data_IF_618069750686
#
_entry.id   IF_618069750686
#
_cell.length_a   1.000
_cell.length_b   1.000
_cell.length_c   1.000
_cell.angle_alpha   90.00
_cell.angle_beta   90.00
_cell.angle_gamma   90.00
#
_symmetry.space_group_name_H-M   'P 1'
#
loop_
_entity.id
_entity.type
_entity.pdbx_description
1 polymer ?
#
# COMPACT_ATOMS: atom_id res chain seq x y z
N UNK A 1 33.85 -24.76 68.83
CA UNK A 1 32.68 -24.35 67.70
C UNK A 1 33.74 -23.06 67.30
N UNK A 2 33.60 -23.39 65.73
CA UNK A 2 34.75 -22.38 65.14
C UNK A 2 33.80 -21.10 64.29
N UNK A 3 33.61 -20.15 64.84
CA UNK A 3 32.59 -19.31 64.14
C UNK A 3 33.45 -18.72 62.23
N UNK A 4 32.32 -19.54 61.48
CA UNK A 4 32.44 -19.12 59.86
C UNK A 4 31.86 -17.71 60.11
N UNK A 5 32.87 -16.74 59.80
CA UNK A 5 32.05 -15.55 59.45
C UNK A 5 32.00 -15.78 57.82
N UNK A 6 30.80 -15.60 57.20
CA UNK A 6 30.33 -14.93 56.34
C UNK A 6 30.48 -13.78 55.80
N UNK A 7 31.88 -13.50 55.00
CA UNK A 7 32.25 -12.62 54.19
C UNK A 7 31.49 -12.24 53.34
N UNK A 8 30.33 -11.71 53.48
CA UNK A 8 29.60 -10.86 52.19
C UNK A 8 30.46 -10.23 51.59
N UNK A 9 30.59 -10.11 50.12
CA UNK A 9 31.49 -9.34 49.35
C UNK A 9 30.40 -8.15 48.50
N UNK A 10 30.06 -7.16 49.43
CA UNK A 10 29.64 -6.48 48.74
C UNK A 10 29.75 -5.86 47.77
N UNK A 11 31.09 -5.86 47.04
CA UNK A 11 31.57 -5.51 46.16
C UNK A 11 31.22 -6.12 44.46
N UNK A 12 30.82 -6.99 45.07
CA UNK A 12 30.19 -8.23 43.67
C UNK A 12 28.61 -7.90 43.68
N UNK A 13 28.06 -6.98 44.45
CA UNK A 13 26.42 -6.78 44.26
C UNK A 13 26.45 -5.75 43.44
N UNK A 14 27.85 -4.37 44.12
CA UNK A 14 27.79 -3.06 43.46
C UNK A 14 28.13 -3.30 42.03
N UNK A 15 29.43 -4.32 41.76
CA UNK A 15 29.95 -4.67 40.68
C UNK A 15 28.47 -4.83 39.62
N UNK A 16 27.81 -6.09 39.83
CA UNK A 16 26.55 -6.26 39.23
C UNK A 16 25.97 -5.56 38.72
N UNK A 17 25.17 -4.46 39.77
CA UNK A 17 24.39 -3.67 39.46
C UNK A 17 24.65 -2.58 37.95
N UNK A 18 26.02 -2.19 38.63
CA UNK A 18 26.26 -1.65 37.84
C UNK A 18 26.49 -1.78 36.16
N UNK A 19 27.11 -3.35 36.05
CA UNK A 19 26.96 -4.18 34.84
C UNK A 19 25.55 -4.31 34.06
N UNK A 20 24.87 -4.80 35.26
CA UNK A 20 23.49 -4.99 34.49
C UNK A 20 22.45 -3.46 33.66
N UNK A 21 22.68 -2.12 34.59
CA UNK A 21 22.27 -1.24 33.95
C UNK A 21 23.08 -0.48 32.80
N UNK A 22 24.61 -0.57 32.65
CA UNK A 22 25.61 -0.36 31.10
C UNK A 22 24.91 -1.23 30.18
N UNK A 23 24.44 -2.82 30.85
CA UNK A 23 24.17 -3.86 29.46
C UNK A 23 22.93 -3.38 29.03
N UNK A 24 22.04 -3.02 29.61
CA UNK A 24 20.86 -2.67 29.13
C UNK A 24 20.88 -1.21 28.54
N UNK A 25 21.61 -0.71 28.50
CA UNK A 25 21.84 0.43 27.46
C UNK A 25 23.37 0.64 26.32
N UNK A 26 23.82 -0.67 26.46
CA UNK A 26 24.62 -1.29 25.44
C UNK A 26 24.06 -0.79 24.09
N UNK A 27 24.30 -0.05 22.93
CA UNK A 27 24.02 0.11 21.80
C UNK A 27 23.83 -1.10 20.96
N UNK A 28 25.52 -2.32 21.29
CA UNK A 28 25.03 -3.54 20.49
C UNK A 28 24.59 -4.19 21.01
N UNK A 29 24.25 -4.48 22.24
CA UNK A 29 22.94 -5.67 23.01
C UNK A 29 21.84 -5.33 22.64
N UNK A 30 21.17 -3.31 22.57
CA UNK A 30 19.49 -3.13 22.26
C UNK A 30 19.59 -3.47 20.92
N UNK A 31 21.00 -3.30 20.02
CA UNK A 31 20.85 -3.60 18.38
C UNK A 31 20.50 -4.85 17.80
N UNK A 32 20.88 -5.66 18.58
CA UNK A 32 20.69 -7.28 18.73
C UNK A 32 19.57 -7.26 19.49
N UNK A 33 18.65 -7.13 20.39
CA UNK A 33 17.41 -7.30 20.61
C UNK A 33 16.20 -6.64 19.57
N UNK A 34 16.93 -6.12 18.92
CA UNK A 34 16.22 -5.32 18.08
C UNK A 34 15.86 -6.57 17.13
N UNK A 35 16.89 -6.37 16.29
CA UNK A 35 17.36 -7.41 15.64
C UNK A 35 16.58 -8.81 15.38
N UNK A 36 16.83 -9.55 16.80
CA UNK A 36 15.94 -10.72 16.60
C UNK A 36 14.57 -10.83 17.24
N UNK A 37 13.99 -9.54 17.37
CA UNK A 37 12.80 -9.40 17.52
C UNK A 37 11.67 -8.67 16.17
N UNK A 38 12.46 -8.02 15.39
CA UNK A 38 12.41 -7.46 13.87
C UNK A 38 11.68 -8.08 13.23
N UNK A 39 11.80 -9.71 12.19
CA UNK A 39 11.05 -10.69 11.86
C UNK A 39 10.21 -10.92 11.96
N UNK A 40 9.54 -11.11 13.59
CA UNK A 40 8.52 -11.20 14.42
C UNK A 40 7.14 -10.18 14.57
N UNK A 41 7.85 -8.79 13.86
CA UNK A 41 7.25 -7.43 14.38
C UNK A 41 6.75 -7.53 12.67
N UNK A 42 7.28 -7.72 11.72
CA UNK A 42 6.93 -7.80 10.06
C UNK A 42 5.50 -8.25 9.87
N UNK A 43 4.87 -8.17 9.84
CA UNK A 43 3.39 -8.88 9.47
C UNK A 43 3.75 -9.45 8.37
N UNK A 44 4.03 -8.87 7.13
CA UNK A 44 3.72 -9.69 5.94
C UNK A 44 4.86 -10.33 5.46
N UNK A 45 5.84 -10.31 6.14
CA UNK A 45 7.40 -11.33 6.25
C UNK A 45 6.98 -12.67 5.23
N UNK A 46 5.87 -13.42 5.47
CA UNK A 46 4.89 -14.59 5.06
C UNK A 46 4.74 -14.74 3.03
N UNK A 47 4.49 -13.17 2.40
CA UNK A 47 4.39 -12.58 1.26
C UNK A 47 5.87 -12.40 0.83
N UNK A 48 6.73 -11.84 1.70
CA UNK A 48 7.82 -11.32 1.30
C UNK A 48 8.82 -11.57 2.15
N UNK A 49 9.74 -12.82 1.92
CA UNK A 49 10.36 -13.48 2.42
C UNK A 49 11.54 -12.87 2.93
N UNK A 50 12.64 -12.44 3.92
CA UNK A 50 13.75 -11.73 4.46
C UNK A 50 14.58 -12.43 3.75
N UNK A 51 15.80 -12.38 2.72
CA UNK A 51 16.53 -12.52 2.35
C UNK A 51 17.94 -11.84 2.27
N UNK A 52 18.92 -12.69 2.87
CA UNK A 52 20.16 -11.95 3.61
C UNK A 52 21.23 -12.17 2.84
N UNK A 53 21.15 -12.76 1.60
CA UNK A 53 22.36 -12.32 1.08
C UNK A 53 23.15 -11.21 0.14
N UNK A 54 22.46 -10.23 0.50
CA UNK A 54 23.38 -9.09 0.10
C UNK A 54 23.67 -8.55 1.27
N UNK A 55 23.96 -9.15 2.24
CA UNK A 55 24.36 -8.54 3.52
C UNK A 55 26.36 -8.50 3.38
N UNK A 56 26.32 -7.69 4.23
CA UNK A 56 28.06 -7.40 3.73
C UNK A 56 28.50 -7.58 2.46
N UNK A 57 27.76 -7.50 1.08
CA UNK A 57 27.88 -6.92 -0.08
C UNK A 57 28.09 -5.86 -0.60
N UNK A 58 29.25 -5.41 -1.59
CA UNK A 58 29.10 -3.51 -2.13
C UNK A 58 28.11 -3.54 -2.66
N UNK A 59 27.91 -2.11 -3.10
CA UNK A 59 26.83 -1.48 -3.62
C UNK A 59 25.39 -1.48 -3.15
N UNK A 60 24.44 -0.24 -4.30
CA UNK A 60 23.70 0.22 -3.57
C UNK A 60 22.72 -0.35 -4.84
N UNK A 61 22.48 -1.32 -5.54
CA UNK A 61 21.84 -1.78 -6.24
C UNK A 61 21.45 -3.26 -6.02
N UNK A 62 20.11 -3.62 -6.55
CA UNK A 62 20.09 -5.32 -7.10
C UNK A 62 19.85 -5.13 -7.87
N UNK A 63 20.21 -5.96 -8.74
CA UNK A 63 19.78 -6.56 -10.40
C UNK A 63 19.12 -8.19 -10.83
N UNK A 64 17.94 -8.29 -10.57
CA UNK A 64 17.56 -9.30 -10.43
C UNK A 64 16.60 -9.77 -12.27
N UNK A 65 17.42 -10.93 -12.47
CA UNK A 65 16.94 -11.45 -14.04
C UNK A 65 15.80 -11.64 -13.78
N UNK A 66 14.77 -11.57 -14.67
CA UNK A 66 13.56 -12.23 -15.16
C UNK A 66 13.40 -12.94 -16.36
N UNK A 67 13.01 -14.17 -16.12
CA UNK A 67 12.30 -15.01 -17.35
C UNK A 67 11.43 -15.12 -17.81
N UNK A 68 11.05 -15.01 -19.12
CA UNK A 68 9.61 -15.22 -19.36
C UNK A 68 9.70 -16.43 -19.84
N UNK A 69 8.28 -17.24 -19.85
CA UNK A 69 7.64 -18.56 -20.08
C UNK A 69 8.41 -18.66 -21.69
N UNK A 70 8.58 -19.61 -22.02
CA UNK A 70 8.69 -19.56 -23.82
C UNK A 70 7.78 -20.28 -24.36
N UNK A 71 6.77 -20.83 -23.75
CA UNK A 71 5.67 -22.04 -24.32
C UNK A 71 5.48 -22.93 -24.04
N UNK A 72 4.54 -23.96 -24.15
CA UNK A 72 4.86 -25.54 -24.18
C UNK A 72 5.17 -26.16 -25.14
N UNK A 73 5.47 -27.22 -24.70
CA UNK A 73 6.14 -28.28 -25.49
C UNK A 73 5.24 -28.60 -26.78
N UNK A 74 5.45 -28.68 -28.01
CA UNK A 74 5.09 -29.21 -29.29
C UNK A 74 5.10 -30.56 -29.21
N UNK A 75 4.22 -31.30 -29.87
CA UNK A 75 4.39 -32.53 -30.37
C UNK A 75 5.50 -32.54 -31.98
N UNK A 76 6.23 -32.73 -31.81
CA UNK A 76 7.33 -33.46 -33.09
C UNK A 76 6.78 -34.72 -33.87
N UNK A 77 6.79 -34.59 -34.99
CA UNK A 77 6.67 -35.97 -35.57
C UNK A 77 8.25 -36.44 -35.63
N UNK A 78 8.37 -37.86 -35.89
CA UNK A 78 9.65 -38.96 -36.34
C UNK A 78 10.58 -38.18 -37.33
N UNK A 79 11.91 -37.83 -37.56
CA UNK A 79 12.88 -37.22 -38.35
C UNK A 79 12.45 -35.80 -38.25
N UNK A 80 11.21 -34.80 -38.17
CA UNK A 80 11.31 -33.62 -38.27
C UNK A 80 12.48 -32.62 -36.88
N UNK A 81 13.32 -32.01 -37.47
CA UNK A 81 13.60 -30.63 -36.26
C UNK A 81 12.88 -30.21 -35.50
N UNK A 82 12.99 -30.43 -33.78
CA UNK A 82 12.62 -29.60 -32.73
C UNK A 82 12.82 -28.13 -32.84
N UNK A 83 12.16 -27.22 -32.86
CA UNK A 83 12.00 -25.80 -32.80
C UNK A 83 12.93 -25.52 -31.63
N UNK A 84 14.03 -24.68 -31.62
CA UNK A 84 14.55 -23.79 -30.18
C UNK A 84 14.02 -22.48 -30.11
N UNK A 85 13.60 -22.57 -29.31
CA UNK A 85 13.10 -21.26 -28.71
C UNK A 85 14.07 -20.33 -27.78
N UNK A 86 14.04 -19.35 -28.32
CA UNK A 86 15.16 -18.39 -27.25
C UNK A 86 14.77 -17.93 -25.81
N UNK A 87 15.54 -18.16 -24.58
CA UNK A 87 14.85 -18.03 -23.28
C UNK A 87 15.43 -16.54 -23.73
N UNK A 88 14.07 -15.41 -23.41
CA UNK A 88 14.01 -14.05 -23.07
C UNK A 88 14.26 -14.04 -21.88
N UNK A 89 15.21 -13.09 -21.48
CA UNK A 89 15.65 -12.68 -19.90
C UNK A 89 14.99 -11.19 -20.27
N UNK A 90 14.91 -10.58 -19.15
CA UNK A 90 14.71 -8.96 -18.67
C UNK A 90 14.89 -9.05 -17.19
N UNK A 91 15.46 -7.70 -16.63
CA UNK A 91 16.39 -7.28 -16.01
C UNK A 91 15.84 -6.10 -15.37
N UNK A 92 15.12 -6.47 -14.07
CA UNK A 92 14.57 -5.56 -13.22
C UNK A 92 15.84 -4.93 -11.73
N UNK A 93 15.98 -3.52 -11.66
CA UNK A 93 17.27 -2.99 -10.71
C UNK A 93 16.25 -2.61 -9.84
N UNK A 94 16.40 -2.79 -8.82
CA UNK A 94 15.91 -1.89 -7.21
C UNK A 94 17.14 -1.81 -6.77
N UNK A 95 16.52 -0.24 -5.82
CA UNK A 95 17.62 0.47 -4.91
C UNK A 95 17.18 0.08 -4.02
N UNK A 96 18.40 -0.07 -3.00
CA UNK A 96 18.51 -0.05 -1.48
C UNK A 96 18.55 1.09 -0.58
N UNK A 97 17.48 1.09 0.19
CA UNK A 97 16.92 2.40 0.88
C UNK A 97 16.95 2.01 2.22
N UNK A 98 17.33 3.56 2.73
CA UNK A 98 17.83 3.23 4.32
C UNK A 98 16.46 3.90 5.38
N UNK A 99 16.56 2.90 6.29
CA UNK A 99 15.18 3.44 7.05
C UNK A 99 15.85 3.51 8.22
N UNK A 100 15.58 4.93 9.01
CA UNK A 100 15.95 5.25 10.62
C UNK A 100 14.61 5.74 11.03
N UNK A 101 14.89 5.56 12.53
CA UNK A 101 14.40 6.29 13.90
C UNK A 101 15.12 6.65 14.67
N UNK A 102 15.08 7.83 15.34
CA UNK A 102 15.64 8.74 16.18
C UNK A 102 14.24 9.36 17.10
N UNK A 103 15.16 8.91 18.46
CA UNK A 103 14.36 9.41 19.57
C UNK A 103 15.33 10.28 20.80
N UNK A 104 14.61 11.00 21.02
CA UNK A 104 15.58 11.66 22.49
C UNK A 104 15.32 11.51 23.88
N UNK A 105 15.72 11.27 24.96
CA UNK A 105 15.31 11.18 26.22
C UNK A 105 15.71 12.54 27.07
N UNK A 106 15.63 12.76 27.83
CA UNK A 106 16.13 13.65 28.92
C UNK A 106 16.47 13.24 30.17
N UNK A 107 17.62 13.24 30.95
CA UNK A 107 18.17 12.89 32.43
C UNK A 107 16.53 12.83 33.16
N UNK A 108 16.24 14.18 33.35
CA UNK A 108 14.95 14.53 34.14
C UNK A 108 13.82 13.34 33.75
N UNK A 109 13.51 13.04 32.76
CA UNK A 109 12.62 11.74 32.16
C UNK A 109 12.98 10.25 32.59
N UNK A 110 14.10 10.31 33.09
CA UNK A 110 14.18 8.77 33.29
C UNK A 110 14.27 8.69 35.02
N UNK A 111 14.86 9.93 35.31
CA UNK A 111 14.73 9.89 36.68
C UNK A 111 13.32 10.06 37.49
N UNK A 112 12.46 10.66 36.95
CA UNK A 112 11.06 11.10 37.17
C UNK A 112 10.28 9.66 36.51
N UNK A 113 10.30 9.21 35.65
CA UNK A 113 9.41 8.04 34.64
C UNK A 113 9.22 6.93 35.14
N UNK A 114 8.09 7.00 35.49
CA UNK A 114 7.35 5.67 35.91
C UNK A 114 7.80 4.52 34.48
N UNK A 115 8.36 3.19 35.14
CA UNK A 115 8.41 2.53 34.31
C UNK A 115 10.24 1.76 33.66
N UNK A 116 10.39 1.52 32.12
CA UNK A 116 11.69 1.32 31.53
C UNK A 116 11.31 2.18 30.33
N UNK A 117 11.65 3.64 30.48
CA UNK A 117 11.53 4.67 28.97
C UNK A 117 12.81 3.98 28.41
N UNK A 118 13.81 3.70 28.14
CA UNK A 118 14.77 2.64 27.51
C UNK A 118 14.05 1.50 26.65
N UNK A 119 13.39 0.72 27.05
CA UNK A 119 12.94 -0.09 26.55
C UNK A 119 11.59 0.01 25.91
N UNK A 120 10.93 1.14 26.35
CA UNK A 120 9.99 1.97 25.78
C UNK A 120 10.30 1.89 24.54
N UNK A 121 11.76 3.27 24.42
CA UNK A 121 12.67 3.67 22.83
C UNK A 121 12.96 2.06 22.06
N UNK A 122 13.44 1.39 22.72
CA UNK A 122 13.57 0.06 21.85
C UNK A 122 12.32 -0.71 21.41
N UNK A 123 11.41 -0.71 22.11
CA UNK A 123 9.86 -1.25 21.66
C UNK A 123 9.33 -0.27 20.23
N UNK A 124 9.50 1.36 20.30
CA UNK A 124 9.32 1.97 19.57
C UNK A 124 9.51 1.97 18.36
N UNK A 125 11.37 2.00 18.43
CA UNK A 125 12.16 2.34 16.98
C UNK A 125 11.54 0.86 16.24
N UNK A 126 11.84 -0.43 17.05
CA UNK A 126 11.43 -1.90 16.60
C UNK A 126 10.12 -1.47 15.74
N UNK A 127 8.86 -1.21 16.03
CA UNK A 127 7.95 -1.20 15.23
C UNK A 127 8.07 0.18 14.46
N UNK A 128 8.51 0.92 14.79
CA UNK A 128 8.61 2.20 13.45
C UNK A 128 9.28 1.05 12.47
N UNK A 129 10.62 0.43 12.10
CA UNK A 129 10.87 0.12 11.45
C UNK A 129 10.32 -1.04 10.81
N UNK A 130 9.72 -1.92 11.60
CA UNK A 130 8.86 -2.97 10.70
C UNK A 130 7.56 -2.65 9.92
N UNK A 131 7.16 -1.29 10.75
CA UNK A 131 5.79 -0.62 9.94
C UNK A 131 6.45 -0.06 8.67
N UNK A 132 7.73 0.33 8.11
CA UNK A 132 8.30 1.13 7.32
C UNK A 132 8.24 0.06 6.11
N UNK A 133 9.07 -1.22 6.48
CA UNK A 133 9.08 -2.37 5.41
C UNK A 133 7.84 -3.22 5.50
N UNK A 134 6.54 -3.31 5.96
CA UNK A 134 5.33 -3.61 5.73
C UNK A 134 4.91 -2.67 4.81
N UNK A 135 5.05 -1.21 5.39
CA UNK A 135 4.63 0.20 3.61
C UNK A 135 4.74 -0.10 2.88
N UNK A 136 6.10 -1.08 2.60
CA UNK A 136 7.07 -0.64 1.76
C UNK A 136 6.53 -1.82 0.77
N UNK A 137 6.30 -2.86 1.31
CA UNK A 137 5.91 -4.44 0.94
C UNK A 137 4.56 -4.32 0.05
N UNK A 138 3.61 -3.40 0.82
CA UNK A 138 1.93 -3.12 0.14
C UNK A 138 2.66 -1.94 -0.78
N UNK A 139 3.43 -1.12 -1.07
CA UNK A 139 3.40 -0.13 -2.05
C UNK A 139 4.48 -0.68 -2.79
N UNK A 140 5.05 -1.73 -2.97
CA UNK A 140 5.85 -2.63 -4.47
C UNK A 140 4.81 -3.24 -4.69
N UNK A 141 4.08 -4.13 -4.06
CA UNK A 141 3.08 -4.98 -4.52
C UNK A 141 1.66 -3.98 -5.34
N UNK A 142 1.58 -2.60 -5.04
CA UNK A 142 0.80 -1.66 -5.64
C UNK A 142 1.55 -1.19 -7.11
N UNK A 143 2.80 -1.52 -7.05
CA UNK A 143 3.22 -1.47 -8.85
C UNK A 143 3.18 -2.65 -9.74
N UNK A 144 2.67 -3.85 -9.13
CA UNK A 144 2.69 -4.73 -10.13
C UNK A 144 1.48 -4.67 -11.18
N UNK A 145 1.93 -5.07 -12.47
CA UNK A 145 1.16 -4.87 -14.21
C UNK A 145 -0.14 -5.73 -14.07
N UNK A 146 -0.40 -6.14 -13.52
CA UNK A 146 -1.82 -7.40 -13.20
C UNK A 146 -2.78 -6.33 -12.72
N UNK A 147 -3.71 -6.13 -13.66
CA UNK A 147 -4.90 -5.16 -13.00
C UNK A 147 -6.12 -5.93 -13.34
N UNK A 148 -6.95 -6.40 -12.25
CA UNK A 148 -8.55 -7.24 -12.82
C UNK A 148 -9.71 -5.51 -12.05
N UNK A 149 -10.79 -5.23 -12.57
CA UNK A 149 -11.61 -4.23 -12.71
C UNK A 149 -12.96 -4.93 -12.24
N UNK A 150 -12.72 -4.86 -10.62
CA UNK A 150 -14.13 -5.52 -9.80
C UNK A 150 -14.38 -4.22 -8.98
N UNK A 151 -15.39 -4.88 -8.38
CA UNK A 151 -16.34 -4.90 -7.50
C UNK A 151 -16.12 -5.31 -6.02
N UNK A 152 -15.69 -4.97 -4.79
CA UNK A 152 -15.04 -5.65 -3.26
C UNK A 152 -16.45 -6.28 -3.04
N UNK A 153 -16.49 -8.04 -3.83
CA UNK A 153 -17.61 -8.77 -3.31
C UNK A 153 -17.25 -9.70 -2.85
N UNK A 154 -18.22 -11.02 -3.47
CA UNK A 154 -16.83 -12.73 -3.38
C UNK A 154 -16.77 -12.70 -4.80
N UNK A 155 -17.99 -12.55 -5.76
CA UNK A 155 -17.11 -12.71 -7.52
C UNK A 155 -15.79 -11.69 -7.88
N UNK A 156 -15.14 -11.23 -6.89
CA UNK A 156 -14.16 -10.58 -7.21
C UNK A 156 -12.77 -11.61 -6.66
N UNK A 157 -12.95 -12.93 -6.11
CA UNK A 157 -12.22 -14.20 -5.96
C UNK A 157 -12.04 -14.64 -6.73
N UNK A 158 -13.54 -15.17 -7.66
CA UNK A 158 -13.28 -15.54 -8.81
C UNK A 158 -12.93 -15.63 -10.08
N UNK A 159 -12.50 -13.29 -10.14
CA UNK A 159 -12.22 -12.85 -11.23
C UNK A 159 -10.21 -12.93 -11.06
N UNK A 160 -10.02 -12.96 -9.42
CA UNK A 160 -8.80 -13.14 -9.25
C UNK A 160 -8.03 -14.15 -9.52
N UNK A 161 -8.98 -15.11 -9.54
CA UNK A 161 -8.39 -16.66 -9.53
C UNK A 161 -8.17 -16.98 -11.28
N UNK A 162 -9.29 -16.24 -11.98
CA UNK A 162 -9.11 -16.24 -13.75
C UNK A 162 -8.13 -15.28 -14.32
N UNK A 163 -7.52 -14.59 -13.96
CA UNK A 163 -6.49 -13.53 -14.29
C UNK A 163 -5.46 -13.93 -13.68
N UNK A 164 -5.45 -14.40 -12.02
CA UNK A 164 -3.84 -15.32 -12.35
C UNK A 164 -3.58 -16.46 -13.12
N UNK A 165 -4.46 -17.16 -13.40
CA UNK A 165 -4.49 -18.48 -14.63
C UNK A 165 -4.60 -17.94 -15.86
N UNK A 166 -5.33 -16.50 -16.52
CA UNK A 166 -4.57 -15.84 -17.63
C UNK A 166 -3.73 -15.10 -17.94
N UNK A 167 -2.55 -15.04 -16.44
CA UNK A 167 -1.90 -14.16 -16.72
C UNK A 167 -0.39 -14.53 -17.59
N UNK A 168 0.14 -13.75 -18.41
CA UNK A 168 1.00 -14.27 -19.64
C UNK A 168 2.32 -14.83 -18.44
N UNK A 169 3.15 -15.87 -19.54
CA UNK A 169 3.94 -16.53 -18.75
C UNK A 169 3.77 -17.14 -17.38
N UNK A 170 2.58 -17.35 -16.75
CA UNK A 170 1.79 -18.22 -15.71
C UNK A 170 2.02 -19.37 -15.82
N UNK A 171 2.92 -20.16 -15.00
CA UNK A 171 2.68 -21.71 -15.20
C UNK A 171 1.49 -22.26 -15.01
N UNK A 172 0.82 -22.98 -15.39
CA UNK A 172 -0.50 -23.33 -15.23
C UNK A 172 -0.93 -24.50 -14.28
N UNK A 173 0.81 -24.96 -13.40
CA UNK A 173 0.62 -26.04 -12.26
C UNK A 173 1.25 -25.19 -11.26
N UNK A 174 1.26 -23.84 -11.25
CA UNK A 174 1.26 -23.09 -10.39
C UNK A 174 0.24 -23.08 -9.55
N UNK A 175 -0.79 -23.99 -9.34
CA UNK A 175 -2.19 -24.16 -9.13
C UNK A 175 -2.84 -23.96 -7.52
N UNK A 176 -3.73 -23.24 -7.21
CA UNK A 176 -4.30 -23.37 -5.47
C UNK A 176 -3.25 -23.44 -4.57
N UNK A 177 -1.80 -22.57 -4.58
CA UNK A 177 -1.60 -21.94 -3.61
C UNK A 177 -2.78 -20.73 -2.87
N UNK A 178 -2.92 -21.07 -1.66
CA UNK A 178 -3.61 -19.66 -0.52
C UNK A 178 -2.81 -18.48 -1.06
N UNK A 179 -3.00 -17.82 -1.46
CA UNK A 179 -2.70 -15.82 -1.42
C UNK A 179 -3.74 -15.22 -0.10
N UNK A 180 -3.05 -14.06 -0.36
CA UNK A 180 -3.69 -13.16 0.81
C UNK A 180 -3.68 -12.10 0.40
N UNK A 181 -4.83 -11.35 0.56
CA UNK A 181 -5.66 -10.68 0.21
C UNK A 181 -5.43 -9.08 0.62
N UNK A 182 -4.83 -8.15 0.86
CA UNK A 182 -4.21 -6.54 1.31
C UNK A 182 -5.64 -6.08 1.32
N UNK A 183 -6.81 -5.50 1.63
CA UNK A 183 -8.01 -4.84 2.03
C UNK A 183 -7.79 -3.85 2.59
N UNK A 184 -8.72 -2.56 1.90
CA UNK A 184 -9.11 -1.44 3.25
C UNK A 184 -9.72 -2.00 4.47
N UNK A 185 -10.42 -1.69 5.27
CA UNK A 185 -10.93 -1.81 6.32
C UNK A 185 -12.31 -1.30 6.37
N UNK A 186 -12.75 -1.08 5.41
CA UNK A 186 -14.09 -0.55 4.75
C UNK A 186 -14.96 -2.48 3.88
N UNK A 187 -13.39 -2.55 2.90
CA UNK A 187 -13.72 -3.26 1.87
C UNK A 187 -13.90 -4.69 2.83
N UNK A 188 -12.50 -4.65 3.80
CA UNK A 188 -13.11 -6.43 4.30
C UNK A 188 -14.47 -6.51 5.73
N UNK A 189 -14.78 -5.41 5.73
CA UNK A 189 -16.25 -5.31 6.23
C UNK A 189 -17.15 -5.81 4.96
N UNK A 190 -16.99 -5.24 4.18
CA UNK A 190 -17.93 -5.75 3.10
C UNK A 190 -18.01 -7.54 2.51
N UNK A 191 -16.58 -7.71 2.59
CA UNK A 191 -16.12 -8.64 2.39
C UNK A 191 -16.69 -10.06 3.17
N UNK A 192 -16.44 -9.74 4.58
CA UNK A 192 -17.14 -10.32 5.19
C UNK A 192 -18.48 -10.66 5.28
N UNK A 193 -19.11 -9.75 5.26
CA UNK A 193 -21.04 -9.36 5.27
C UNK A 193 -21.33 -10.49 4.18
N UNK A 194 -20.38 -9.96 2.88
CA UNK A 194 -21.04 -10.89 1.47
C UNK A 194 -20.81 -12.35 1.76
N UNK A 195 -19.45 -12.82 2.37
CA UNK A 195 -19.17 -14.15 2.71
C UNK A 195 -20.05 -14.98 3.45
N UNK A 196 -21.01 -14.49 4.64
CA UNK A 196 -21.55 -15.23 5.58
C UNK A 196 -20.79 -16.21 6.28
N UNK A 197 -21.54 -17.18 5.70
CA UNK A 197 -20.70 -18.77 6.40
C UNK A 197 -19.80 -19.61 5.94
N UNK A 198 -19.36 -18.65 4.59
CA UNK A 198 -18.23 -18.93 4.03
C UNK A 198 -16.76 -18.63 4.28
N UNK A 199 -17.37 -17.59 5.69
CA UNK A 199 -15.97 -16.72 6.40
C UNK A 199 -15.47 -17.22 6.93
N UNK A 200 -14.33 -18.17 7.43
CA UNK A 200 -13.44 -18.38 8.37
C UNK A 200 -13.07 -17.42 9.37
N UNK A 201 -13.03 -17.27 10.46
CA UNK A 201 -11.81 -16.60 11.42
C UNK A 201 -10.66 -16.33 11.71
N UNK A 202 -10.21 -15.44 12.14
CA UNK A 202 -8.89 -16.05 11.95
C UNK A 202 -8.12 -16.73 13.49
N UNK A 203 -9.19 -16.72 14.10
CA UNK A 203 -9.04 -17.93 15.41
C UNK A 203 -9.45 -19.35 14.99
N UNK A 204 -10.06 -19.42 13.99
CA UNK A 204 -10.34 -20.88 13.63
C UNK A 204 -9.16 -21.35 12.47
N UNK A 205 -8.06 -20.71 12.05
CA UNK A 205 -7.34 -20.93 11.16
C UNK A 205 -5.66 -21.69 12.02
N UNK A 206 -5.81 -21.45 13.01
CA UNK A 206 -4.53 -22.20 13.57
C UNK A 206 -3.25 -21.71 13.34
N UNK A 207 -2.45 -22.40 12.84
CA UNK A 207 -0.97 -22.36 12.69
C UNK A 207 -0.88 -22.16 11.24
N UNK A 208 -1.69 -22.32 10.42
CA UNK A 208 -2.07 -22.13 9.10
C UNK A 208 -2.16 -20.86 8.41
N UNK A 209 -1.90 -19.87 9.31
CA UNK A 209 -1.93 -18.17 8.90
C UNK A 209 -0.80 -18.23 8.26
N UNK A 210 -0.81 -17.99 6.94
CA UNK A 210 0.71 -16.96 5.99
C UNK A 210 1.40 -16.09 6.62
N UNK A 211 0.10 -15.14 7.19
CA UNK A 211 0.15 -13.45 7.80
C UNK A 211 0.15 -13.38 8.88
N UNK A 212 1.03 -12.89 9.91
CA UNK A 212 0.57 -12.39 11.24
C UNK A 212 -0.37 -11.08 11.02
N UNK A 213 -1.63 -11.11 11.69
CA UNK A 213 -2.44 -10.00 11.98
C UNK A 213 -3.78 -9.99 10.85
N UNK A 214 -3.70 -11.76 10.12
CA UNK A 214 -5.10 -11.79 9.40
C UNK A 214 -6.50 -12.02 10.19
N UNK A 215 -7.10 -10.64 9.27
CA UNK A 215 -8.84 -10.72 10.20
C UNK A 215 -9.16 -11.95 9.51
N UNK A 216 -9.29 -13.05 9.02
CA UNK A 216 -10.21 -13.93 8.46
C UNK A 216 -9.44 -14.89 6.99
N UNK A 217 -10.65 -15.79 6.65
CA UNK A 217 -10.03 -15.97 5.10
C UNK A 217 -11.35 -16.57 4.77
N UNK A 218 -11.08 -16.40 3.42
CA UNK A 218 -12.76 -16.69 2.68
C UNK A 218 -12.28 -17.15 1.36
N UNK A 219 -12.51 -18.62 0.82
CA UNK A 219 -12.56 -19.48 -0.73
C UNK A 219 -11.04 -19.35 -0.60
N UNK A 220 -9.81 -20.01 0.52
CA UNK A 220 -9.08 -19.95 0.49
C UNK A 220 -7.86 -18.80 0.45
N UNK A 221 -8.66 -17.30 0.34
CA UNK A 221 -7.51 -15.99 0.42
C UNK A 221 -7.91 -15.21 1.59
N UNK A 222 -6.34 -15.57 2.46
CA UNK A 222 -6.02 -15.07 3.87
C UNK A 222 -6.60 -13.30 3.71
N UNK A 223 -7.32 -12.63 4.41
CA UNK A 223 -7.91 -11.25 4.20
C UNK A 223 -7.00 -10.98 5.17
N UNK A 224 -6.24 -9.55 4.70
CA UNK A 224 -5.48 -8.63 5.79
C UNK A 224 -6.14 -7.47 5.61
N UNK A 225 -6.50 -6.96 6.46
CA UNK A 225 -6.77 -4.94 6.60
C UNK A 225 -5.16 -4.40 6.77
N UNK A 226 -5.31 -3.15 5.99
CA UNK A 226 -3.96 -2.36 5.93
C UNK A 226 -4.81 -0.88 5.98
N UNK A 227 -4.48 0.66 6.71
CA UNK A 227 -4.77 1.52 6.30
C UNK A 227 -4.08 2.21 4.89
N UNK A 228 -3.27 1.34 4.35
CA UNK A 228 -2.46 1.96 2.82
C UNK A 228 -3.14 1.45 1.94
N UNK A 229 -4.13 0.85 1.87
CA UNK A 229 -5.14 0.55 0.64
C UNK A 229 -6.18 1.04 0.73
N UNK A 230 -6.55 1.41 -0.47
CA UNK A 230 -7.97 2.42 -0.79
C UNK A 230 -8.71 1.52 -0.28
N UNK A 231 -9.91 2.43 -0.68
CA UNK A 231 -11.09 1.47 -0.61
C UNK A 231 -11.57 1.21 -2.10
N UNK A 232 -12.06 -0.15 -2.29
CA UNK A 232 -12.06 -0.38 -3.63
C UNK A 232 -11.01 -0.44 -4.43
N UNK A 233 -9.77 -0.72 -3.52
CA UNK A 233 -8.50 -0.79 -4.43
C UNK A 233 -7.94 -2.17 -3.67
N UNK A 234 -8.18 -3.11 -3.63
CA UNK A 234 -7.43 -4.41 -2.99
C UNK A 234 -6.28 -4.84 -4.16
N UNK A 235 -4.97 -5.58 -3.06
CA UNK A 235 -4.13 -6.05 -3.89
C UNK A 235 -4.27 -7.49 -3.00
N UNK A 236 -3.77 -8.63 -4.25
CA UNK A 236 -4.06 -10.26 -4.13
C UNK A 236 -2.49 -10.45 -4.85
N UNK A 237 -1.81 -11.15 -3.61
CA UNK A 237 -0.40 -11.73 -3.47
C UNK A 237 -0.25 -13.11 -3.84
N UNK A 238 0.49 -14.29 -4.55
CA UNK A 238 0.74 -15.28 -3.91
C UNK A 238 1.76 -15.80 -3.17
N UNK A 239 1.95 -16.68 -2.50
CA UNK A 239 3.62 -16.77 -2.44
C UNK A 239 4.14 -16.69 -2.94
N UNK A 240 5.83 -16.56 -2.75
CA UNK A 240 6.36 -16.30 -3.57
C UNK A 240 6.77 -15.06 -4.44
N UNK A 241 5.81 -14.33 -4.71
CA UNK A 241 5.60 -12.95 -5.27
C UNK A 241 6.97 -12.06 -5.10
N UNK A 242 7.18 -11.82 -3.90
CA UNK A 242 7.97 -10.31 -3.66
C UNK A 242 9.17 -11.31 -2.55
N UNK A 243 10.21 -10.57 -2.30
CA UNK A 243 10.90 -10.72 -1.63
C UNK A 243 11.60 -9.56 -1.13
N UNK A 244 12.09 -9.86 0.27
CA UNK A 244 12.81 -8.63 1.31
C UNK A 244 14.06 -8.93 1.21
N UNK A 245 15.19 -8.00 0.48
CA UNK A 245 16.48 -8.49 0.34
C UNK A 245 16.79 -7.65 1.93
N UNK A 246 17.66 -7.95 2.81
CA UNK A 246 18.00 -7.22 4.03
C UNK A 246 19.58 -6.79 3.47
N UNK A 247 20.61 -5.59 3.32
CA UNK A 247 21.68 -5.32 3.08
C UNK A 247 22.57 -5.37 4.76
N UNK A 248 21.89 -4.84 5.84
CA UNK A 248 22.31 -4.46 6.70
C UNK A 248 21.13 -4.49 7.76
N UNK A 249 21.43 -5.01 8.60
CA UNK A 249 20.55 -5.75 10.09
C UNK A 249 20.44 -4.04 10.84
N UNK A 250 19.29 -3.93 11.44
CA UNK A 250 19.00 -2.87 12.62
C UNK A 250 20.65 -2.72 13.21
N UNK A 251 20.79 -1.54 13.01
CA UNK A 251 21.81 -0.66 14.03
C UNK A 251 21.05 0.22 14.91
N UNK A 252 21.57 -0.11 16.11
CA UNK A 252 21.32 0.99 17.31
C UNK A 252 22.17 1.73 17.38
N UNK A 253 22.22 2.75 17.59
CA UNK A 253 23.32 4.07 18.21
C UNK A 253 22.65 4.52 19.11
N UNK A 254 23.46 5.54 19.86
CA UNK A 254 23.10 6.29 20.88
C UNK A 254 24.65 7.36 21.11
N UNK A 255 23.63 8.17 21.35
CA UNK A 255 24.80 9.70 21.82
C UNK A 255 24.24 10.64 23.06
N UNK A 256 25.08 11.05 23.75
CA UNK A 256 24.38 12.19 24.79
C UNK A 256 25.39 13.29 24.51
N UNK A 257 24.63 14.09 24.78
CA UNK A 257 24.63 15.36 24.45
C UNK A 257 24.18 16.21 25.79
N UNK A 258 26.07 16.16 26.48
CA UNK A 258 26.00 16.75 28.40
C UNK A 258 25.37 17.84 28.28
N UNK A 259 25.69 18.99 27.66
CA UNK A 259 25.00 20.25 27.89
C UNK A 259 23.35 20.36 28.14
N UNK A 260 22.91 19.61 27.41
CA UNK A 260 21.69 19.66 27.12
C UNK A 260 20.46 18.22 28.35
N UNK A 261 21.93 17.48 28.78
CA UNK A 261 21.40 16.37 29.44
C UNK A 261 20.41 15.57 28.90
N UNK A 262 20.11 15.04 27.27
CA UNK A 262 19.69 14.03 27.16
C UNK A 262 20.56 13.09 26.18
N UNK A 263 19.80 12.34 25.83
CA UNK A 263 20.29 11.11 25.96
C UNK A 263 19.57 10.60 24.17
N UNK A 264 20.12 10.60 22.96
CA UNK A 264 19.67 10.44 21.65
C UNK A 264 19.88 9.15 21.16
N UNK A 265 19.23 8.51 20.58
CA UNK A 265 18.79 7.23 20.19
C UNK A 265 18.48 6.96 18.56
N UNK A 266 19.49 6.57 18.20
CA UNK A 266 18.89 6.26 16.19
C UNK A 266 19.17 4.80 16.11
N UNK A 267 17.79 4.48 15.28
CA UNK A 267 17.92 3.31 14.62
C UNK A 267 17.38 2.96 13.56
N UNK A 268 18.13 2.21 12.36
CA UNK A 268 18.47 2.30 11.30
C UNK A 268 18.46 0.88 10.45
N UNK A 269 17.89 0.53 9.29
CA UNK A 269 18.17 -0.68 8.83
C UNK A 269 18.39 -0.17 6.79
N UNK A 270 18.94 -1.05 6.22
CA UNK A 270 19.04 -0.84 5.01
C UNK A 270 18.23 -2.50 4.35
N UNK A 271 17.38 -2.24 3.59
CA UNK A 271 16.88 -2.78 2.59
C UNK A 271 16.37 -2.68 1.36
N UNK A 272 15.76 -3.67 0.61
CA UNK A 272 14.93 -3.41 -0.53
C UNK A 272 14.16 -4.59 -0.47
N UNK A 273 12.87 -3.79 -0.98
CA UNK A 273 11.57 -4.86 -1.12
C UNK A 273 11.46 -5.18 -2.73
N UNK A 274 11.22 -6.29 -3.44
CA UNK A 274 11.48 -6.60 -4.94
C UNK A 274 10.08 -7.74 -5.37
N UNK A 275 10.02 -7.07 -6.41
CA UNK A 275 8.24 -8.58 -7.18
C UNK A 275 9.43 -9.16 -8.05
N UNK A 276 9.57 -10.62 -7.55
CA UNK A 276 10.46 -11.65 -8.19
C UNK A 276 9.59 -12.37 -9.25
N UNK A 277 8.03 -12.72 -8.57
CA UNK A 277 7.51 -12.75 -10.11
C UNK A 277 6.09 -12.19 -10.17
N UNK A 278 5.96 -11.30 -11.40
CA UNK A 278 4.70 -10.09 -11.52
C UNK A 278 3.44 -11.21 -11.71
N UNK A 279 3.56 -12.31 -12.46
CA UNK A 279 2.34 -12.75 -12.45
C UNK A 279 1.39 -13.60 -11.07
N UNK A 280 1.97 -13.13 -9.93
CA UNK A 280 1.81 -13.84 -8.63
C UNK A 280 1.27 -12.34 -7.99
N UNK A 281 0.94 -11.29 -8.72
CA UNK A 281 0.19 -10.19 -7.73
C UNK A 281 -0.93 -9.56 -8.97
N UNK A 282 -2.12 -9.41 -8.38
CA UNK A 282 -2.53 -8.71 -9.08
C UNK A 282 -3.68 -7.87 -8.48
N UNK A 283 -3.70 -6.46 -8.96
CA UNK A 283 -3.96 -5.35 -7.95
C UNK A 283 -5.84 -5.05 -8.53
N UNK A 284 -6.64 -5.11 -7.68
CA UNK A 284 -7.93 -4.50 -8.55
C UNK A 284 -8.14 -3.13 -8.09
N UNK A 285 -8.73 -2.77 -9.45
CA UNK A 285 -9.42 -1.13 -9.35
C UNK A 285 -10.69 -1.17 -9.46
N UNK A 286 -11.45 -0.38 -8.84
CA UNK A 286 -12.65 -0.31 -8.25
C UNK A 286 -13.27 0.10 -9.61
N UNK A 287 -14.57 -0.41 -10.15
CA UNK A 287 -15.32 -0.22 -11.21
C UNK A 287 -15.27 1.22 -11.76
N UNK A 288 -15.36 1.73 -12.93
CA UNK A 288 -15.58 3.39 -12.70
C UNK A 288 -17.00 3.22 -12.79
N UNK A 289 -17.61 4.52 -11.64
CA UNK A 289 -19.05 4.49 -11.62
C UNK A 289 -18.93 5.41 -12.67
N UNK A 290 -20.19 4.78 -13.41
CA UNK A 290 -21.07 5.60 -14.55
C UNK A 290 -21.31 7.01 -14.20
N UNK A 291 -21.74 7.96 -15.16
CA UNK A 291 -22.54 9.36 -14.97
C UNK A 291 -23.84 9.19 -15.05
N UNK A 292 -25.13 9.10 -14.15
CA UNK A 292 -26.62 8.56 -14.57
C UNK A 292 -27.33 10.10 -14.75
N UNK A 293 -26.74 11.32 -14.77
CA UNK A 293 -27.13 12.63 -14.85
C UNK A 293 -26.58 13.47 -14.91
N UNK A 294 -27.10 14.74 -15.43
CA UNK A 294 -26.83 16.30 -14.79
C UNK A 294 -27.60 17.17 -14.40
N UNK A 295 -27.52 17.83 -13.78
CA UNK A 295 -28.36 18.93 -13.45
C UNK A 295 -28.08 20.35 -13.44
N UNK A 296 -28.33 21.34 -14.45
CA UNK A 296 -27.46 22.39 -14.62
C UNK A 296 -28.62 23.93 -13.36
N UNK A 297 -27.55 24.37 -12.84
CA UNK A 297 -28.14 24.68 -11.61
C UNK A 297 -28.98 25.80 -11.51
N UNK A 298 -29.90 26.36 -12.96
CA UNK A 298 -30.65 26.93 -13.36
C UNK A 298 -31.70 26.83 -14.47
N UNK A 299 -32.87 26.81 -14.73
CA UNK A 299 -33.49 26.62 -16.19
C UNK A 299 -33.50 27.33 -16.93
N UNK A 300 -33.74 28.41 -15.81
CA UNK A 300 -33.70 29.71 -17.09
C UNK A 300 -32.65 30.85 -16.37
N UNK A 301 -32.11 31.93 -16.99
CA UNK A 301 -31.67 33.14 -16.72
C UNK A 301 -32.14 34.19 -17.42
N UNK A 302 -32.14 35.39 -16.98
CA UNK A 302 -32.19 36.97 -17.38
C UNK A 302 -31.22 37.34 -17.69
N UNK A 303 -30.45 37.96 -18.55
CA UNK A 303 -29.31 38.69 -18.85
C UNK A 303 -29.54 39.85 -19.87
N UNK A 304 -28.91 40.90 -19.02
CA UNK A 304 -28.41 41.98 -20.34
C UNK A 304 -27.49 42.06 -21.35
N UNK A 305 -27.75 42.59 -22.00
CA UNK A 305 -26.78 42.63 -23.31
C UNK A 305 -24.92 43.44 -21.96
N UNK A 306 -24.06 42.80 -22.40
CA UNK A 306 -22.81 42.92 -22.08
C UNK A 306 -22.55 42.56 -20.87
N UNK A 307 -23.38 41.59 -19.64
CA UNK A 307 -22.86 41.06 -18.95
C UNK A 307 -23.22 39.80 -18.89
N UNK A 308 -22.12 39.12 -17.48
CA UNK A 308 -21.83 37.82 -17.42
C UNK A 308 -22.14 36.76 -16.50
N UNK A 309 -22.79 35.83 -16.43
CA UNK A 309 -23.37 34.98 -15.38
C UNK A 309 -22.92 33.43 -15.62
N UNK A 310 -22.74 33.08 -14.67
CA UNK A 310 -21.92 31.66 -13.94
C UNK A 310 -23.40 30.89 -13.99
N UNK A 311 -23.01 29.83 -14.51
CA UNK A 311 -23.85 28.42 -14.31
C UNK A 311 -23.08 27.58 -14.14
N UNK A 312 -23.47 26.32 -13.17
CA UNK A 312 -22.77 25.29 -12.60
C UNK A 312 -23.58 24.07 -12.71
N UNK A 313 -23.01 22.88 -12.70
CA UNK A 313 -23.49 21.90 -13.38
C UNK A 313 -22.93 20.85 -11.82
N UNK A 314 -23.98 19.78 -11.48
CA UNK A 314 -24.12 19.02 -10.59
C UNK A 314 -24.13 17.56 -11.57
N UNK A 315 -23.38 17.21 -11.11
CA UNK A 315 -23.19 15.40 -12.19
C UNK A 315 -23.77 14.72 -10.74
N UNK A 316 -24.38 13.27 -11.14
CA UNK A 316 -24.85 12.31 -10.52
C UNK A 316 -24.86 11.19 -11.08
N UNK A 317 -23.91 10.32 -10.01
CA UNK A 317 -24.05 10.63 -8.36
C UNK A 317 -22.67 11.17 -8.12
N UNK A 318 -23.14 11.90 -7.34
CA UNK A 318 -21.83 12.28 -6.44
C UNK A 318 -20.24 11.38 -6.33
N UNK A 319 -20.57 10.30 -6.21
CA UNK A 319 -19.57 9.61 -6.38
C UNK A 319 -19.14 8.88 -8.08
N UNK A 320 -19.50 9.53 -9.17
CA UNK A 320 -19.27 9.31 -10.16
C UNK A 320 -17.36 9.84 -10.58
N UNK A 321 -17.09 8.41 -11.00
CA UNK A 321 -15.52 8.33 -11.58
C UNK A 321 -14.88 9.40 -12.64
N UNK A 322 -16.03 9.90 -13.51
CA UNK A 322 -15.61 11.10 -14.33
C UNK A 322 -16.75 12.31 -14.41
N UNK A 323 -16.49 13.52 -13.73
CA UNK A 323 -17.48 14.53 -13.57
C UNK A 323 -17.38 15.77 -14.57
N UNK A 324 -16.98 15.34 -15.65
CA UNK A 324 -16.20 16.17 -16.70
C UNK A 324 -17.40 16.69 -17.38
N UNK A 325 -17.83 17.78 -17.23
CA UNK A 325 -18.61 18.44 -18.52
C UNK A 325 -18.06 19.51 -19.36
N UNK A 326 -19.06 19.40 -20.44
CA UNK A 326 -18.96 20.69 -21.57
C UNK A 326 -20.38 21.19 -21.45
N UNK A 327 -20.01 22.64 -22.06
CA UNK A 327 -20.84 23.59 -22.18
C UNK A 327 -20.97 24.33 -23.59
N UNK A 328 -22.09 24.13 -23.96
CA UNK A 328 -22.34 24.84 -25.39
C UNK A 328 -23.48 25.96 -25.60
N UNK A 329 -23.85 26.90 -26.59
CA UNK A 329 -24.37 27.63 -26.83
C UNK A 329 -25.06 27.06 -28.35
N UNK A 330 -26.73 26.94 -28.29
CA UNK A 330 -26.68 27.04 -29.27
C UNK A 330 -27.14 28.32 -30.62
N UNK A 331 -27.22 29.10 -29.98
CA UNK A 331 -27.11 30.63 -30.34
C UNK A 331 -25.62 31.55 -30.12
N UNK A 332 -24.57 31.66 -30.17
CA UNK A 332 -23.58 31.78 -30.08
C UNK A 332 -23.69 33.25 -30.11
N UNK A 333 -24.13 34.07 -31.54
CA UNK A 333 -24.54 35.15 -31.43
C UNK A 333 -25.40 36.04 -30.37
N UNK A 334 -26.15 35.07 -29.87
CA UNK A 334 -26.92 35.69 -28.61
C UNK A 334 -25.99 36.02 -27.25
N UNK A 335 -25.77 34.60 -26.71
CA UNK A 335 -24.89 34.22 -26.07
C UNK A 335 -23.83 33.43 -26.07
N UNK A 336 -22.68 33.68 -25.48
CA UNK A 336 -21.68 32.33 -25.61
C UNK A 336 -21.67 31.75 -24.45
N UNK A 337 -20.62 30.25 -24.30
CA UNK A 337 -20.34 30.05 -23.04
C UNK A 337 -18.77 29.87 -22.67
N UNK A 338 -17.99 29.75 -21.79
CA UNK A 338 -16.87 29.17 -21.91
C UNK A 338 -17.12 27.92 -21.00
N UNK A 339 -15.68 26.95 -20.86
CA UNK A 339 -15.45 25.86 -20.54
C UNK A 339 -16.04 26.05 -18.90
N UNK A 340 -15.67 26.84 -18.10
CA UNK A 340 -16.27 27.07 -16.36
C UNK A 340 -17.82 27.14 -16.04
N UNK A 341 -18.12 27.06 -17.35
CA UNK A 341 -19.79 28.06 -17.43
C UNK A 341 -20.45 29.14 -17.68
N UNK A 342 -18.86 29.87 -18.11
CA UNK A 342 -19.92 31.77 -17.97
C UNK A 342 -20.05 32.01 -18.88
N UNK A 343 -21.52 32.27 -18.67
CA UNK A 343 -22.18 33.32 -20.01
C UNK A 343 -21.65 33.94 -20.00
N UNK A 344 -21.52 34.78 -21.07
CA UNK A 344 -21.59 36.26 -21.85
C UNK A 344 -22.64 36.77 -22.69
N UNK A 345 -23.81 37.69 -22.33
CA UNK A 345 -24.35 38.38 -23.55
C UNK A 345 -24.44 38.76 -24.44
N UNK A 346 -24.52 38.98 -25.45
CA UNK A 346 -23.76 40.10 -26.85
C UNK A 346 -24.83 40.32 -27.73
N UNK A 347 -25.90 39.95 -27.81
CA UNK A 347 -27.14 40.85 -28.36
C UNK A 347 -28.39 39.88 -27.90
N UNK A 348 -29.62 40.77 -27.57
CA UNK A 348 -30.56 40.48 -27.65
C UNK A 348 -31.43 39.39 -28.28
N UNK A 349 -32.35 38.63 -27.76
CA UNK A 349 -32.89 37.15 -27.95
C UNK A 349 -32.89 36.28 -27.00
N UNK A 350 -32.98 34.94 -27.56
CA UNK A 350 -32.58 33.47 -26.90
C UNK A 350 -31.56 32.91 -27.23
N UNK A 351 -31.37 31.80 -26.07
CA UNK A 351 -30.20 31.33 -26.21
C UNK A 351 -29.92 29.69 -25.56
N UNK A 352 -30.15 28.76 -26.20
CA UNK A 352 -30.20 27.36 -24.85
C UNK A 352 -28.66 27.38 -25.24
N UNK A 353 -28.28 27.33 -23.47
CA UNK A 353 -26.73 26.44 -23.01
C UNK A 353 -26.98 24.89 -22.60
N UNK A 354 -26.54 24.46 -23.16
CA UNK A 354 -26.08 22.86 -22.74
C UNK A 354 -24.95 22.45 -22.13
N UNK A 355 -25.65 22.20 -21.17
CA UNK A 355 -24.32 20.88 -20.06
C UNK A 355 -24.07 19.26 -20.87
N UNK A 356 -23.57 18.97 -21.29
CA UNK A 356 -23.08 17.48 -21.70
C UNK A 356 -21.88 16.59 -20.98
N UNK A 357 -21.98 16.12 -20.35
CA UNK A 357 -21.26 14.80 -18.94
C UNK A 357 -20.43 14.34 -20.52
N UNK A 358 -19.22 13.93 -19.93
CA UNK A 358 -18.00 13.49 -20.69
C UNK A 358 -18.31 11.98 -21.36
N UNK A 359 -18.50 11.56 -19.57
CA UNK A 359 -19.09 10.08 -19.36
C UNK A 359 -20.79 9.72 -19.64
N UNK A 360 -20.89 9.37 -20.48
CA UNK A 360 -22.34 8.34 -20.94
C UNK A 360 -23.13 9.36 -21.78
N UNK A 361 -22.71 11.03 -21.75
CA UNK A 361 -23.39 12.12 -23.01
C UNK A 361 -24.69 12.27 -21.95
N UNK A 362 -24.27 12.35 -20.95
CA UNK A 362 -26.04 13.18 -20.78
C UNK A 362 -26.03 15.11 -20.27
N UNK A 363 -27.05 14.92 -20.55
CA UNK A 363 -27.31 16.75 -21.19
C UNK A 363 -28.43 17.24 -20.22
N UNK A 364 -28.22 18.51 -20.05
CA UNK A 364 -29.33 19.25 -19.38
C UNK A 364 -29.17 20.70 -19.72
N UNK A 365 -30.24 22.03 -19.78
CA UNK A 365 -30.10 22.66 -20.16
C UNK A 365 -30.34 23.98 -19.33
N UNK A 366 -29.80 25.26 -19.91
CA UNK A 366 -30.94 26.26 -19.28
C UNK A 366 -30.96 27.51 -20.58
N UNK A 367 -32.29 28.06 -20.45
CA UNK A 367 -32.96 28.70 -21.30
C UNK A 367 -32.34 30.00 -21.07
N UNK A 368 -31.36 30.96 -21.46
CA UNK A 368 -31.11 32.19 -21.60
C UNK A 368 -31.51 33.51 -22.38
N UNK A 369 -32.29 34.19 -21.55
CA UNK A 369 -33.06 35.50 -22.06
C UNK A 369 -32.04 36.91 -22.19
N UNK A 370 -31.96 36.86 -23.54
CA UNK A 370 -31.03 38.71 -23.33
C UNK A 370 -32.05 39.55 -23.69
N UNK A 371 -31.94 40.60 -22.87
CA UNK A 371 -33.09 41.49 -23.31
C UNK A 371 -31.37 43.04 -23.28
N UNK A 372 -32.49 43.65 -24.13
CA UNK A 372 -31.38 45.07 -24.32
C UNK A 372 -30.61 46.33 -23.22
N UNK A 373 -29.89 46.75 -22.86
CA UNK A 373 -29.63 47.26 -22.12
C UNK A 373 -30.07 48.22 -21.05
#
# INVERSE_FOLDING_TARGET
MKNKQLKMNLQRFAGDVVTFLNSQVDPEVMGQMVAAQLPKAIKFSGIAPIDTTLAGQPGSTITLPKFKYSGDAKVVAEGAAIQMDELQTATQTATIKKVAKGMAITDEAVLSGYGDPVGEIQRQIRMAIASAVDNEIVAVAGTAPLTVVADVNLDLIDKLENTFVEAPDALEEQGFTQGVLFVSYKDAATLRQAAGVNWTRASELGDNILVSGAFGEVLGWTIVRSKKINDGSPIAVKPGAMKTFLKRDVLVEFDREIKKKITEFTGDEHYVVAIIDETKIVRVQAAPISVTGVTISQKTASMKVGTTKELSAAVAPDNATNKSVTYSSDAEAVATVNSDGKVTALTAGTANITVTTTDGSKTDKCVVTVTEA
#
